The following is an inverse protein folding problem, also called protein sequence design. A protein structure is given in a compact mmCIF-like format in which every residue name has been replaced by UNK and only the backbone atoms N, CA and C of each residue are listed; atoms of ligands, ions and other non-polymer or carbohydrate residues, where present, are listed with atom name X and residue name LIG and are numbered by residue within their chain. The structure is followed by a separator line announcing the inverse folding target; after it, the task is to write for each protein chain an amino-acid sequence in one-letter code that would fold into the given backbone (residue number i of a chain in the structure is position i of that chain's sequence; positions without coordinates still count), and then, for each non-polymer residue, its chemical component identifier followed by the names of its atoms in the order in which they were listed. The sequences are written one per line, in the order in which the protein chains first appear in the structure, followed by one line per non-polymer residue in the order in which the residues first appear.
data_IF_109514835350
#
_entry.id   IF_109514835350
#
_cell.length_a   1.000
_cell.length_b   1.000
_cell.length_c   1.000
_cell.angle_alpha   90.00
_cell.angle_beta   90.00
_cell.angle_gamma   90.00
#
_symmetry.space_group_name_H-M   'P 1'
#
loop_
_entity.id
_entity.type
_entity.pdbx_description
1 polymer ?
#
# COMPACT_ATOMS: atom_id res chain seq x y z
N UNK A 1 -23.57 -43.99 16.60
CA UNK A 1 -24.60 -42.69 17.49
C UNK A 1 -23.85 -41.41 17.17
N UNK A 2 -25.09 -40.68 15.79
CA UNK A 2 -24.65 -39.64 15.41
C UNK A 2 -25.14 -38.34 16.36
N UNK A 3 -24.61 -37.37 16.74
CA UNK A 3 -25.06 -36.43 17.40
C UNK A 3 -25.61 -34.93 16.21
N UNK A 4 -26.50 -34.75 16.05
CA UNK A 4 -27.27 -33.84 15.55
C UNK A 4 -26.29 -32.42 15.84
N UNK A 5 -25.84 -31.72 14.49
CA UNK A 5 -24.78 -30.51 14.49
C UNK A 5 -26.09 -29.59 14.64
N UNK A 6 -25.38 -28.63 15.78
CA UNK A 6 -26.21 -27.29 16.18
C UNK A 6 -26.61 -26.44 15.56
N UNK A 7 -28.26 -26.34 15.58
CA UNK A 7 -28.73 -25.34 14.16
C UNK A 7 -27.91 -24.14 14.01
N UNK A 8 -27.72 -23.54 12.63
CA UNK A 8 -26.93 -22.33 12.50
C UNK A 8 -27.80 -21.28 13.01
N UNK A 9 -27.31 -20.29 13.41
CA UNK A 9 -27.11 -19.38 14.25
C UNK A 9 -28.10 -18.32 13.25
N UNK A 10 -29.37 -18.04 14.26
CA UNK A 10 -30.62 -16.90 14.06
C UNK A 10 -29.83 -15.68 13.27
N UNK A 11 -29.83 -15.96 11.86
CA UNK A 11 -29.62 -14.30 11.59
C UNK A 11 -30.61 -13.35 12.26
N UNK A 12 -30.16 -12.38 12.81
CA UNK A 12 -31.33 -11.76 13.33
C UNK A 12 -31.09 -9.99 11.87
N UNK A 13 -32.34 -10.52 11.40
CA UNK A 13 -32.44 -9.67 10.60
C UNK A 13 -33.03 -8.22 11.14
N UNK A 14 -32.11 -7.73 10.40
CA UNK A 14 -32.20 -5.98 10.76
C UNK A 14 -32.81 -5.07 10.01
N UNK A 15 -34.17 -4.85 10.02
CA UNK A 15 -34.78 -4.14 8.96
C UNK A 15 -34.19 -3.00 8.15
N UNK A 16 -33.33 -2.04 9.04
CA UNK A 16 -32.63 -0.87 8.88
C UNK A 16 -31.43 -0.86 8.39
N UNK A 17 -30.66 -2.15 8.24
CA UNK A 17 -29.59 -2.77 8.17
C UNK A 17 -30.17 -2.96 6.65
N UNK A 18 -31.12 -3.61 6.30
CA UNK A 18 -31.17 -4.00 4.90
C UNK A 18 -32.11 -3.24 3.93
N UNK A 19 -32.73 -2.10 4.51
CA UNK A 19 -33.52 -1.15 4.08
C UNK A 19 -32.11 0.62 3.37
N UNK A 20 -31.24 -0.12 4.60
CA UNK A 20 -30.04 1.33 4.12
C UNK A 20 -29.22 0.05 3.03
N UNK A 21 -28.94 -0.78 2.91
CA UNK A 21 -28.14 -1.43 2.10
C UNK A 21 -28.69 -1.46 0.65
N UNK A 22 -30.46 -1.63 0.32
CA UNK A 22 -31.21 -1.10 -0.35
C UNK A 22 -31.22 0.18 -1.03
N UNK A 23 -30.98 0.73 -0.28
CA UNK A 23 -31.16 2.37 -1.22
C UNK A 23 -29.68 2.82 -1.57
N UNK A 24 -28.56 1.93 -1.13
CA UNK A 24 -27.46 2.11 -1.75
C UNK A 24 -27.43 1.65 -2.86
N UNK A 25 -27.95 0.18 -3.42
CA UNK A 25 -28.41 -0.18 -4.63
C UNK A 25 -28.74 0.21 -5.45
N UNK A 26 -29.94 1.01 -4.88
CA UNK A 26 -30.54 1.23 -6.19
C UNK A 26 -30.58 2.71 -6.43
N UNK A 27 -29.50 4.12 -5.77
CA UNK A 27 -28.99 4.98 -6.13
C UNK A 27 -27.13 5.13 -6.27
N UNK A 28 -26.57 4.31 -6.95
CA UNK A 28 -25.08 4.21 -7.40
C UNK A 28 -24.89 5.66 -7.55
N UNK A 29 -25.64 6.39 -8.22
CA UNK A 29 -25.52 7.87 -9.23
C UNK A 29 -25.18 8.94 -8.52
N UNK A 30 -26.33 8.60 -7.41
CA UNK A 30 -26.06 9.80 -6.31
C UNK A 30 -25.21 9.85 -5.10
N UNK A 31 -24.51 8.96 -5.18
CA UNK A 31 -23.42 8.81 -4.35
C UNK A 31 -21.79 8.53 -5.06
N UNK A 32 -21.75 8.97 -6.30
CA UNK A 32 -20.45 9.45 -6.75
C UNK A 32 -19.84 10.56 -6.69
N UNK A 33 -18.74 10.22 -5.63
CA UNK A 33 -17.68 11.39 -4.93
C UNK A 33 -17.95 12.12 -6.30
N UNK A 34 -18.53 13.65 -5.72
CA UNK A 34 -17.78 14.61 -6.49
C UNK A 34 -16.28 14.82 -6.46
N UNK A 35 -16.05 15.45 -7.97
CA UNK A 35 -15.13 15.61 -8.47
C UNK A 35 -13.62 15.77 -7.63
N UNK A 36 -14.29 17.02 -6.78
CA UNK A 36 -13.18 17.58 -6.37
C UNK A 36 -12.91 16.59 -4.96
N UNK A 37 -13.88 15.90 -4.22
CA UNK A 37 -14.05 15.08 -2.81
C UNK A 37 -13.12 13.98 -3.40
N UNK A 38 -12.91 13.24 -4.63
CA UNK A 38 -12.05 12.24 -5.22
C UNK A 38 -10.80 12.84 -5.52
N UNK A 39 -10.85 14.06 -6.08
CA UNK A 39 -9.21 14.69 -5.54
C UNK A 39 -8.31 14.57 -4.60
N UNK A 40 -9.14 15.12 -3.38
CA UNK A 40 -8.72 14.99 -1.98
C UNK A 40 -8.38 14.16 -1.49
N UNK A 41 -9.37 13.09 -1.79
CA UNK A 41 -9.03 12.03 -1.12
C UNK A 41 -7.86 11.12 -1.86
N UNK A 42 -7.53 11.34 -3.02
CA UNK A 42 -6.16 10.51 -3.71
C UNK A 42 -4.79 11.79 -3.68
N UNK A 43 -5.31 13.35 -3.51
CA UNK A 43 -4.05 13.77 -2.94
C UNK A 43 -3.76 13.31 -1.14
N UNK A 44 -4.99 13.15 -0.24
CA UNK A 44 -4.44 12.81 1.19
C UNK A 44 -3.54 11.43 1.13
N UNK A 45 -3.95 10.47 0.19
CA UNK A 45 -3.48 8.78 0.12
C UNK A 45 -1.98 9.18 -0.55
N UNK A 46 -1.21 10.64 -1.39
CA UNK A 46 -0.28 10.48 -2.38
C UNK A 46 0.17 11.26 -0.99
N UNK A 47 -0.02 12.09 -0.34
CA UNK A 47 0.49 12.93 1.04
C UNK A 47 0.93 12.09 1.96
N UNK A 48 0.16 11.56 2.47
CA UNK A 48 0.53 9.89 3.23
C UNK A 48 1.23 9.24 3.16
N UNK A 49 1.06 8.40 1.84
CA UNK A 49 2.66 7.81 1.39
C UNK A 49 3.66 8.38 1.52
N UNK A 50 3.87 10.16 1.06
CA UNK A 50 4.86 10.05 0.75
C UNK A 50 5.40 10.59 1.92
N UNK A 51 4.77 11.15 3.24
CA UNK A 51 5.59 11.71 4.17
C UNK A 51 6.08 10.46 4.78
N UNK A 52 4.96 9.02 4.84
CA UNK A 52 5.69 7.96 5.91
C UNK A 52 6.91 7.29 5.16
N UNK A 53 7.17 7.11 3.26
CA UNK A 53 8.03 7.27 2.49
C UNK A 53 9.40 8.52 2.87
N UNK A 54 8.96 9.65 3.32
CA UNK A 54 10.83 10.13 3.60
C UNK A 54 10.83 10.32 5.13
N UNK A 55 9.74 9.66 5.64
CA UNK A 55 10.06 9.30 7.56
C UNK A 55 10.48 8.18 7.60
N UNK A 56 10.72 7.19 6.73
CA UNK A 56 11.35 6.21 6.78
C UNK A 56 12.59 5.75 6.42
N UNK A 57 13.17 6.59 5.49
CA UNK A 57 14.12 6.90 4.60
C UNK A 57 14.72 7.70 4.54
N UNK A 58 14.41 9.07 4.80
CA UNK A 58 15.22 10.08 4.40
C UNK A 58 15.37 11.20 6.40
N UNK A 59 14.47 10.41 7.36
CA UNK A 59 13.96 11.08 9.06
C UNK A 59 15.65 10.88 10.06
N UNK A 60 15.62 11.65 10.21
CA UNK A 60 17.03 11.95 11.53
C UNK A 60 16.77 11.14 12.44
N UNK A 61 16.61 9.53 12.46
CA UNK A 61 16.67 8.77 14.34
C UNK A 61 17.39 9.02 15.01
N UNK A 62 18.51 9.65 14.33
CA UNK A 62 19.81 10.07 15.29
C UNK A 62 20.98 8.35 14.73
N UNK A 63 21.97 8.44 15.53
CA UNK A 63 23.00 7.42 15.75
C UNK A 63 23.01 6.16 15.39
N UNK A 64 22.27 5.62 16.24
CA UNK A 64 21.44 4.19 16.65
C UNK A 64 20.78 3.62 15.71
N UNK A 65 20.72 2.32 15.94
CA UNK A 65 20.08 1.39 14.92
C UNK A 65 19.11 1.52 15.68
N UNK A 66 18.03 1.75 14.30
CA UNK A 66 16.34 2.26 14.32
C UNK A 66 15.81 1.10 13.61
N UNK A 67 14.16 0.80 14.06
CA UNK A 67 13.40 -0.28 13.05
C UNK A 67 13.22 0.07 11.32
N UNK A 68 13.49 1.22 10.75
CA UNK A 68 13.92 1.40 9.39
C UNK A 68 15.31 1.44 8.81
N UNK A 69 16.62 1.10 10.29
CA UNK A 69 17.49 0.76 9.37
C UNK A 69 17.65 -0.23 8.27
N UNK A 70 17.16 -1.49 8.19
CA UNK A 70 17.33 -1.95 7.40
C UNK A 70 16.37 -1.90 6.34
N UNK A 71 15.15 -1.55 6.12
CA UNK A 71 14.80 -0.83 4.87
C UNK A 71 15.43 0.20 4.29
N UNK A 72 16.08 1.45 5.34
CA UNK A 72 16.78 2.16 4.66
C UNK A 72 18.15 1.53 4.01
N UNK A 73 18.85 0.53 4.35
CA UNK A 73 20.06 -0.17 4.04
C UNK A 73 19.93 -0.87 2.52
N UNK A 74 18.68 -1.68 2.37
CA UNK A 74 18.10 -2.46 1.21
C UNK A 74 17.56 -1.52 0.14
N UNK A 75 16.67 -0.09 0.39
CA UNK A 75 16.40 0.76 -0.29
C UNK A 75 18.02 1.50 -0.91
N UNK A 76 18.69 1.49 -0.19
CA UNK A 76 20.15 2.96 -0.85
C UNK A 76 21.18 1.12 -1.63
N UNK A 77 21.03 -0.02 -1.16
CA UNK A 77 21.68 -1.09 -2.03
C UNK A 77 20.85 -1.26 -3.33
N UNK A 78 19.38 -1.15 -3.52
CA UNK A 78 18.61 -1.08 -4.64
C UNK A 78 18.49 0.40 -5.38
N UNK A 79 18.70 1.54 -5.00
CA UNK A 79 19.40 2.86 -5.36
C UNK A 79 20.32 2.59 -6.05
N UNK A 80 21.47 2.27 -5.72
CA UNK A 80 22.71 1.99 -6.14
C UNK A 80 23.04 0.80 -7.16
N UNK A 81 22.36 -0.59 -7.13
CA UNK A 81 21.99 -1.23 -8.09
C UNK A 81 21.27 -0.17 -9.50
N UNK A 82 20.30 0.29 -9.04
CA UNK A 82 18.98 1.00 -10.26
C UNK A 82 20.55 1.89 -10.87
N UNK A 83 21.35 2.65 -10.18
CA UNK A 83 22.02 3.94 -11.00
C UNK A 83 23.28 3.18 -11.12
N UNK A 84 23.99 2.16 -10.79
CA UNK A 84 25.21 1.69 -11.23
C UNK A 84 25.16 0.20 -12.03
N UNK A 85 25.77 0.56 -13.07
CA UNK A 85 26.09 -1.03 -14.24
C UNK A 85 26.11 -2.29 -13.26
N UNK A 86 25.09 -3.14 -13.68
CA UNK A 86 24.68 -4.25 -13.16
C UNK A 86 26.43 -5.15 -12.91
N UNK A 87 26.86 -5.74 -12.38
CA UNK A 87 28.33 -6.93 -12.44
C UNK A 87 28.17 -7.74 -14.07
N UNK A 88 26.98 -7.74 -14.60
CA UNK A 88 27.13 -8.01 -15.77
C UNK A 88 27.47 -7.14 -16.66
N UNK A 89 26.97 -5.91 -17.02
CA UNK A 89 27.14 -4.69 -17.77
C UNK A 89 28.62 -4.40 -17.69
N UNK A 90 28.81 -4.58 -16.26
CA UNK A 90 30.73 -4.01 -16.14
C UNK A 90 31.31 -4.88 -16.85
N UNK A 91 30.91 -6.53 -16.93
CA UNK A 91 31.74 -7.64 -17.52
C UNK A 91 31.60 -7.48 -18.98
N UNK A 92 30.30 -7.06 -20.07
CA UNK A 92 29.76 -6.74 -21.29
C UNK A 92 30.92 -5.53 -21.65
N UNK A 93 30.62 -4.43 -20.73
CA UNK A 93 31.30 -3.49 -21.14
C UNK A 93 33.36 -3.90 -20.77
N UNK A 94 33.43 -4.33 -20.14
CA UNK A 94 35.03 -4.80 -20.00
C UNK A 94 35.72 -5.85 -21.57
N UNK A 95 34.28 -6.64 -21.68
CA UNK A 95 35.06 -7.05 -22.96
C UNK A 95 34.62 -6.09 -24.36
N UNK A 96 33.93 -5.63 -24.09
CA UNK A 96 33.73 -4.55 -25.57
C UNK A 96 35.14 -3.34 -25.41
N UNK A 97 35.97 -3.44 -24.00
CA UNK A 97 37.05 -2.80 -24.23
C UNK A 97 36.64 -0.98 -24.34
N UNK A 98 35.97 -0.68 -23.29
CA UNK A 98 35.20 0.55 -23.06
C UNK A 98 35.88 0.96 -21.93
N UNK A 99 36.83 0.45 -20.92
CA UNK A 99 37.44 0.74 -19.68
C UNK A 99 38.62 0.54 -19.57
#
# INVERSE_FOLDING_TARGET
MVTPSPPPPERHYDPALDEKARRRLQMPQQMAPRLRARQIQVASWVLSLSLSGYVVLFADFGTQEHCFSPIRRWFHGKRKEFWSLTPQEKEDMKDQGRL
#
